data_IF_117630732426
#
_entry.id   IF_117630732426
#
_cell.length_a   1.000
_cell.length_b   1.000
_cell.length_c   1.000
_cell.angle_alpha   90.00
_cell.angle_beta   90.00
_cell.angle_gamma   90.00
#
_symmetry.space_group_name_H-M   'P 1'
#
loop_
_entity.id
_entity.type
_entity.pdbx_description
1 polymer ?
#
# COMPACT_ATOMS: atom_id res chain seq x y z
N UNK A 1 25.28 -0.81 10.69
CA UNK A 1 24.62 -0.91 9.46
C UNK A 1 23.43 0.29 9.95
N UNK A 2 23.15 1.26 8.67
CA UNK A 2 22.10 1.95 8.96
C UNK A 2 21.32 0.68 8.59
N UNK A 3 19.84 1.19 8.91
CA UNK A 3 18.57 0.37 8.79
C UNK A 3 18.02 1.16 7.17
N UNK A 4 17.85 0.36 6.21
CA UNK A 4 17.66 0.62 5.23
C UNK A 4 15.92 0.85 4.92
N UNK A 5 15.09 0.57 6.32
CA UNK A 5 13.39 0.15 6.21
C UNK A 5 12.91 1.58 6.08
N UNK A 6 11.87 1.83 4.54
CA UNK A 6 11.13 3.00 4.27
C UNK A 6 10.88 3.42 5.64
N UNK A 7 10.82 4.96 5.60
CA UNK A 7 9.91 5.84 6.67
C UNK A 7 9.44 6.75 6.11
N UNK A 8 7.93 6.34 5.96
CA UNK A 8 6.90 7.51 5.68
C UNK A 8 6.02 7.99 6.28
N UNK A 9 6.63 9.63 6.25
CA UNK A 9 6.09 10.31 7.33
C UNK A 9 5.10 11.41 6.37
N UNK A 10 4.25 11.96 7.08
CA UNK A 10 3.02 13.04 6.24
C UNK A 10 1.90 12.58 6.42
N UNK A 11 0.91 13.36 5.51
CA UNK A 11 -0.26 13.34 5.30
C UNK A 11 -0.31 14.83 3.99
N UNK A 12 -0.79 14.04 3.24
CA UNK A 12 -0.95 14.27 1.88
C UNK A 12 -2.72 14.91 1.90
N UNK A 13 -3.49 15.67 1.95
CA UNK A 13 -4.63 15.95 1.77
C UNK A 13 -5.23 16.16 0.53
N UNK A 14 -6.21 16.09 0.05
CA UNK A 14 -7.18 15.87 -1.54
C UNK A 14 -6.22 15.37 -2.43
N UNK A 15 -5.47 14.28 -2.73
CA UNK A 15 -4.50 14.25 -3.68
C UNK A 15 -5.42 13.83 -5.00
N UNK A 16 -5.50 14.25 -5.79
CA UNK A 16 -6.67 14.19 -7.07
C UNK A 16 -6.13 12.56 -7.42
N UNK A 17 -7.36 11.89 -7.70
CA UNK A 17 -7.36 10.67 -8.35
C UNK A 17 -8.21 10.85 -9.72
N UNK A 18 -7.41 10.27 -10.55
CA UNK A 18 -8.33 10.73 -11.89
C UNK A 18 -9.45 9.50 -12.65
N UNK A 19 -9.66 9.49 -13.78
CA UNK A 19 -10.61 8.80 -14.29
C UNK A 19 -10.18 6.92 -14.49
N UNK A 20 -9.02 7.04 -14.29
CA UNK A 20 -8.32 5.66 -14.86
C UNK A 20 -8.21 5.21 -13.02
N UNK A 21 -7.93 5.56 -12.01
CA UNK A 21 -7.33 5.53 -10.77
C UNK A 21 -5.91 5.81 -10.38
N UNK A 22 -5.39 6.70 -11.25
CA UNK A 22 -4.18 7.37 -10.92
C UNK A 22 -4.02 8.18 -10.38
N UNK A 23 -2.85 8.38 -9.39
CA UNK A 23 -2.67 9.22 -8.82
C UNK A 23 -1.23 9.43 -8.32
N UNK A 24 -0.70 10.57 -7.89
CA UNK A 24 0.97 11.14 -7.73
C UNK A 24 0.78 11.07 -6.50
N UNK A 25 1.99 10.16 -6.50
CA UNK A 25 2.74 9.69 -4.69
C UNK A 25 3.88 10.93 -4.80
N UNK A 26 3.18 11.23 -3.40
CA UNK A 26 4.36 12.34 -2.88
C UNK A 26 5.86 12.14 -3.28
N UNK A 27 6.39 13.22 -3.89
CA UNK A 27 8.04 12.81 -3.60
C UNK A 27 8.40 12.39 -2.42
N UNK A 28 8.23 12.85 -1.45
CA UNK A 28 8.39 12.76 -0.10
C UNK A 28 8.67 11.11 -0.12
N UNK A 29 7.39 10.69 -0.26
CA UNK A 29 7.27 9.02 -0.13
C UNK A 29 7.97 8.10 -1.23
N UNK A 30 8.01 8.30 -2.61
CA UNK A 30 9.24 8.00 -3.99
C UNK A 30 10.42 8.25 -3.03
N UNK A 31 10.41 8.87 -2.51
CA UNK A 31 12.08 9.45 -1.69
C UNK A 31 12.62 8.58 -0.53
N UNK A 32 11.46 7.74 -0.17
CA UNK A 32 11.47 6.97 0.73
C UNK A 32 11.89 5.42 0.83
N UNK A 33 11.50 5.21 -0.81
CA UNK A 33 12.19 3.93 -1.16
C UNK A 33 13.37 3.70 -1.38
N UNK A 34 13.92 2.56 -1.20
CA UNK A 34 15.63 1.96 -1.89
C UNK A 34 15.29 2.46 -3.05
N UNK A 35 16.92 2.97 -3.16
CA UNK A 35 17.30 2.80 -4.69
C UNK A 35 17.01 1.13 -5.52
N UNK A 36 16.43 2.03 -6.68
CA UNK A 36 15.68 0.79 -7.59
C UNK A 36 14.76 0.43 -7.04
N UNK A 37 13.70 0.40 -6.05
CA UNK A 37 12.55 0.27 -5.73
C UNK A 37 11.61 1.18 -6.45
N UNK A 38 11.12 1.03 -7.27
CA UNK A 38 9.75 1.69 -8.15
C UNK A 38 8.41 0.95 -8.06
N UNK A 39 8.31 0.10 -7.17
CA UNK A 39 6.89 -0.19 -7.10
C UNK A 39 6.13 -0.37 -5.08
N UNK A 40 5.03 -0.54 -5.32
CA UNK A 40 4.69 -0.67 -3.71
C UNK A 40 3.65 -1.99 -4.13
N UNK A 41 3.21 -2.75 -2.99
CA UNK A 41 1.67 -3.60 -2.56
C UNK A 41 0.70 -2.54 -2.04
N UNK A 42 -0.34 -2.98 -2.39
CA UNK A 42 -1.70 -2.23 -2.28
C UNK A 42 -2.22 -3.55 -1.81
N UNK A 43 -2.74 -3.15 -0.45
CA UNK A 43 -3.65 -4.05 -0.14
C UNK A 43 -4.66 -3.54 1.05
N UNK A 44 -5.78 -4.32 1.08
CA UNK A 44 -7.13 -3.88 2.16
C UNK A 44 -6.37 -3.84 3.73
N UNK A 45 -6.60 -2.98 4.32
CA UNK A 45 -6.21 -2.77 5.88
C UNK A 45 -7.19 -2.42 6.49
N UNK A 46 -7.14 -2.22 7.82
CA UNK A 46 -8.31 -1.90 8.22
C UNK A 46 -8.84 -0.53 8.73
N UNK A 47 -10.12 0.12 9.24
CA UNK A 47 -10.62 1.01 9.32
C UNK A 47 -11.20 1.10 7.89
N UNK A 48 -11.39 0.44 6.84
CA UNK A 48 -12.05 0.96 5.66
C UNK A 48 -10.68 1.81 4.47
N UNK A 49 -9.83 1.72 4.96
CA UNK A 49 -8.15 1.99 4.23
C UNK A 49 -7.78 0.84 3.48
N UNK A 50 -6.66 1.82 2.47
CA UNK A 50 -6.00 0.85 2.10
C UNK A 50 -4.15 1.07 2.26
N UNK A 51 -3.71 0.12 2.74
CA UNK A 51 -2.25 0.20 2.86
C UNK A 51 -1.09 -0.12 1.63
N UNK A 52 -0.36 0.53 1.67
CA UNK A 52 0.36 0.44 0.76
C UNK A 52 2.21 0.12 1.49
N UNK A 53 2.49 -1.00 0.95
CA UNK A 53 3.66 -1.50 1.42
C UNK A 53 5.29 -1.44 0.59
N UNK A 54 5.97 -0.83 0.62
CA UNK A 54 7.52 -1.04 0.10
C UNK A 54 7.60 -2.94 -0.29
N UNK A 55 8.33 -3.70 -0.72
CA UNK A 55 8.43 -4.61 -1.12
C UNK A 55 8.83 -5.47 -0.12
N UNK A 56 9.82 -5.04 0.78
CA UNK A 56 10.66 -5.61 2.34
C UNK A 56 9.71 -4.79 3.17
N UNK A 57 8.65 -4.12 3.55
CA UNK A 57 7.75 -4.03 4.56
C UNK A 57 6.43 -4.96 4.07
N UNK A 58 6.15 -5.29 2.51
CA UNK A 58 5.11 -6.28 2.32
C UNK A 58 5.53 -8.01 2.79
N UNK A 59 7.52 -7.82 2.80
CA UNK A 59 7.60 -9.54 3.41
C UNK A 59 6.86 -9.19 4.71
N UNK A 60 7.56 -8.85 5.31
CA UNK A 60 7.46 -8.89 6.70
C UNK A 60 5.80 -8.93 7.16
N UNK A 61 4.93 -8.19 6.27
CA UNK A 61 3.50 -8.46 6.33
C UNK A 61 3.13 -9.86 6.11
N UNK A 62 3.69 -10.49 5.33
CA UNK A 62 3.73 -11.25 4.90
C UNK A 62 3.93 -12.76 5.61
N UNK A 63 5.07 -12.64 6.41
CA UNK A 63 6.16 -13.12 7.47
C UNK A 63 4.56 -13.19 8.75
N UNK A 64 4.42 -12.34 9.14
CA UNK A 64 3.91 -11.92 10.54
C UNK A 64 2.24 -12.77 10.19
N UNK A 65 1.43 -12.85 8.69
CA UNK A 65 0.73 -14.07 8.41
C UNK A 65 0.96 -15.06 8.15
N UNK A 66 2.39 -15.75 7.87
CA UNK A 66 2.73 -17.22 8.04
C UNK A 66 2.37 -17.59 9.08
N UNK A 67 2.96 -16.63 10.21
CA UNK A 67 3.40 -17.06 11.65
C UNK A 67 2.15 -17.44 12.75
N UNK A 68 0.77 -17.16 11.85
CA UNK A 68 -0.69 -17.10 12.56
C UNK A 68 -1.22 -18.70 12.36
N UNK A 69 -1.63 -19.29 12.56
CA UNK A 69 -2.37 -20.29 12.71
C UNK A 69 -3.31 -20.97 11.74
N UNK A 70 -3.12 -21.56 10.79
CA UNK A 70 -4.26 -21.83 9.48
C UNK A 70 -5.56 -22.75 9.94
N UNK A 71 -5.10 -23.39 11.49
CA UNK A 71 -6.21 -24.25 11.82
C UNK A 71 -7.51 -23.08 12.19
N UNK A 72 -7.32 -21.92 12.60
CA UNK A 72 -8.13 -20.84 12.69
C UNK A 72 -8.48 -20.00 11.67
N UNK A 73 -9.92 -20.65 11.73
CA UNK A 73 -11.08 -19.45 10.66
C UNK A 73 -10.55 -18.16 10.45
N UNK A 74 -10.66 -17.50 11.62
CA UNK A 74 -10.01 -16.39 11.59
C UNK A 74 -9.16 -15.90 10.71
N UNK A 75 -8.09 -16.89 11.04
CA UNK A 75 -6.67 -16.44 10.56
C UNK A 75 -7.08 -16.96 9.08
N UNK A 76 -7.39 -17.98 8.52
CA UNK A 76 -7.64 -17.90 6.88
C UNK A 76 -8.36 -16.90 5.87
N UNK A 77 -9.46 -16.07 7.34
CA UNK A 77 -10.07 -15.16 6.48
C UNK A 77 -9.00 -13.98 6.42
N UNK A 78 -8.78 -13.51 7.41
CA UNK A 78 -7.89 -12.93 6.97
C UNK A 78 -6.27 -12.66 6.04
N UNK A 79 -6.07 -13.71 6.10
CA UNK A 79 -4.79 -14.17 4.98
C UNK A 79 -5.55 -14.08 3.88
N UNK A 80 -7.12 -14.34 3.29
CA UNK A 80 -7.66 -14.07 1.68
C UNK A 80 -7.87 -12.53 2.19
N UNK A 81 -8.05 -11.90 3.11
CA UNK A 81 -8.57 -10.71 2.81
C UNK A 81 -7.04 -9.29 2.45
N UNK A 82 -6.46 -9.85 2.93
CA UNK A 82 -5.00 -9.15 2.64
C UNK A 82 -4.04 -9.66 2.08
N UNK A 83 -3.50 -10.86 1.87
CA UNK A 83 -2.75 -11.68 1.01
C UNK A 83 -3.35 -11.81 -0.40
N UNK A 84 -4.71 -12.31 -0.54
CA UNK A 84 -5.31 -13.02 -1.87
C UNK A 84 -6.00 -11.35 -2.27
N UNK A 85 -5.84 -10.47 -2.04
CA UNK A 85 -6.32 -9.49 -2.35
C UNK A 85 -5.12 -7.74 -3.06
N UNK A 86 -3.89 -8.74 -2.44
CA UNK A 86 -2.84 -7.78 -2.74
C UNK A 86 -2.70 -7.64 -4.30
N UNK A 87 -1.96 -6.23 -4.64
CA UNK A 87 -1.58 -6.00 -5.96
C UNK A 87 -0.95 -4.88 -5.87
N UNK A 88 0.35 -5.57 -6.68
CA UNK A 88 1.49 -4.95 -6.73
C UNK A 88 1.45 -3.45 -7.98
N UNK A 89 1.65 -2.42 -7.48
CA UNK A 89 1.32 -1.59 -8.06
C UNK A 89 2.90 -0.88 -9.07
N UNK A 90 3.45 -0.50 -9.66
CA UNK A 90 4.24 0.35 -10.75
C UNK A 90 4.19 1.76 -10.67
N UNK A 91 5.36 2.71 -10.66
CA UNK A 91 5.23 4.06 -10.61
C UNK A 91 5.38 4.12 -12.18
N UNK A 92 4.76 5.15 -12.90
CA UNK A 92 4.59 5.42 -14.28
C UNK A 92 5.80 6.19 -14.47
N UNK A 93 6.45 7.02 -15.47
CA UNK A 93 7.46 7.98 -16.00
C UNK A 93 7.10 8.94 -15.03
N UNK A 94 6.10 9.72 -14.28
CA UNK A 94 5.26 10.91 -13.39
C UNK A 94 5.35 10.38 -12.05
N UNK A 95 5.45 9.17 -12.03
CA UNK A 95 5.26 9.02 -10.63
C UNK A 95 4.09 8.80 -9.81
N UNK A 96 3.51 8.40 -10.68
CA UNK A 96 1.57 8.10 -10.66
C UNK A 96 1.68 7.02 -10.54
N UNK A 97 0.63 6.45 -10.11
CA UNK A 97 0.06 4.74 -9.59
C UNK A 97 -1.07 4.72 -10.01
N UNK A 98 -1.19 3.41 -10.49
CA UNK A 98 -2.76 3.13 -10.49
C UNK A 98 -3.49 2.39 -10.04
N UNK A 99 -4.38 2.48 -8.90
CA UNK A 99 -4.76 1.35 -7.95
C UNK A 99 -6.32 1.10 -8.63
N UNK A 100 -5.99 -0.53 -8.54
CA UNK A 100 -7.52 -0.95 -9.18
C UNK A 100 -8.60 -0.52 -9.01
N UNK A 101 -9.26 -0.80 -9.27
CA UNK A 101 -10.56 -0.16 -9.47
C UNK A 101 -11.12 -1.05 -7.80
N UNK A 102 -11.03 -2.18 -7.92
CA UNK A 102 -11.55 -2.77 -6.97
C UNK A 102 -11.23 -2.31 -5.11
N UNK A 103 -10.26 -2.00 -5.85
CA UNK A 103 -9.57 -1.23 -4.19
C UNK A 103 -10.16 0.50 -3.97
N UNK A 104 -10.40 1.09 -4.80
CA UNK A 104 -10.90 2.45 -4.33
C UNK A 104 -12.13 2.17 -4.12
N UNK A 105 -13.12 1.01 -4.76
CA UNK A 105 -14.49 1.28 -4.16
C UNK A 105 -14.61 0.47 -2.83
N UNK A 106 -13.65 -0.41 -2.38
CA UNK A 106 -13.75 -1.16 -1.19
C UNK A 106 -12.98 -0.12 -0.23
N UNK A 107 -12.49 0.85 -0.81
CA UNK A 107 -11.54 2.31 0.56
C UNK A 107 -12.98 3.52 0.09
N UNK A 108 -13.53 3.55 -0.87
CA UNK A 108 -14.83 4.19 -0.74
C UNK A 108 -13.96 5.97 -1.37
N UNK A 109 -12.89 5.67 -2.33
CA UNK A 109 -12.23 6.67 -2.91
C UNK A 109 -12.81 6.54 -4.33
N UNK A 110 -13.06 7.91 -5.00
CA UNK A 110 -13.76 8.46 -5.65
C UNK A 110 -12.64 9.24 -7.21
N UNK A 111 -12.41 10.64 -6.41
CA UNK A 111 -11.58 11.73 -7.28
C UNK A 111 -10.53 12.11 -6.03
N UNK A 112 -10.65 11.94 -5.15
CA UNK A 112 -9.70 12.36 -4.14
C UNK A 112 -9.44 11.31 -3.13
N UNK A 113 -8.11 11.42 -2.62
CA UNK A 113 -7.67 10.80 -1.41
C UNK A 113 -6.80 11.37 -0.69
N UNK A 114 -7.04 11.09 0.61
CA UNK A 114 -5.56 11.59 1.69
C UNK A 114 -4.98 10.28 1.70
N UNK A 115 -3.20 10.78 1.74
CA UNK A 115 -2.00 9.63 1.66
C UNK A 115 -1.71 10.70 3.26
N UNK A 116 -1.18 8.60 3.92
CA UNK A 116 -0.93 9.73 5.31
C UNK A 116 0.16 8.54 5.39
N UNK A 117 1.42 8.74 5.39
CA UNK A 117 2.62 8.02 6.00
C UNK A 117 2.58 7.49 7.34
N UNK A 118 2.57 5.97 8.02
CA UNK A 118 2.27 5.66 9.19
C UNK A 118 3.33 4.75 9.59
N UNK A 119 4.85 5.26 9.28
CA UNK A 119 6.37 4.70 8.97
C UNK A 119 6.86 3.62 8.77
N UNK A 120 6.49 3.00 8.17
CA UNK A 120 6.37 1.26 7.60
C UNK A 120 5.36 1.38 6.54
N UNK A 121 4.90 1.92 5.99
CA UNK A 121 4.03 2.39 5.02
C UNK A 121 3.06 3.20 4.76
#
# INVERSE_FOLDING_TARGET
MPDETPQFIGEYENVPVDEKGRLIIPSAFRKALPMGVNTFVVARWFDGCLGAYDPSGWKRVLEKLQSLSGAKRETRLLIRAVAGRATEIKFDSQGRVLIPRKHLEMAGITNRATLIGVIDR
#
